data_IF_152892177164
#
_entry.id   IF_152892177164
#
_cell.length_a   1.000
_cell.length_b   1.000
_cell.length_c   1.000
_cell.angle_alpha   90.00
_cell.angle_beta   90.00
_cell.angle_gamma   90.00
#
_symmetry.space_group_name_H-M   'P 1'
#
loop_
_entity.id
_entity.type
_entity.pdbx_description
1 polymer ?
#
# COMPACT_ATOMS: atom_id res chain seq x y z
N UNK A 1 -4.61 -10.21 -6.74
CA UNK A 1 -5.07 -9.39 -7.71
C UNK A 1 -6.18 -10.48 -8.37
N UNK A 2 -6.81 -9.76 -9.24
CA UNK A 2 -8.17 -10.72 -9.91
C UNK A 2 -7.51 -11.20 -11.31
N UNK A 3 -7.61 -11.92 -11.78
CA UNK A 3 -7.41 -12.66 -12.89
C UNK A 3 -7.28 -11.91 -14.33
N UNK A 4 -8.45 -11.10 -14.25
CA UNK A 4 -9.09 -10.80 -15.87
C UNK A 4 -8.51 -9.19 -15.44
N UNK A 5 -7.43 -8.40 -14.09
CA UNK A 5 -7.17 -7.42 -13.79
C UNK A 5 -8.26 -6.54 -14.07
N UNK A 6 -9.13 -6.82 -14.07
CA UNK A 6 -10.46 -5.17 -13.44
C UNK A 6 -9.85 -5.03 -11.82
N UNK A 7 -10.24 -3.65 -12.13
CA UNK A 7 -10.38 -2.99 -10.33
C UNK A 7 -10.88 -3.75 -9.56
N UNK A 8 -10.53 -3.88 -8.19
CA UNK A 8 -11.53 -3.78 -6.64
C UNK A 8 -11.69 -2.75 -6.73
N UNK A 9 -13.12 -2.55 -6.65
CA UNK A 9 -14.11 -1.39 -6.85
C UNK A 9 -14.86 -1.60 -5.12
N UNK A 10 -14.69 -0.62 -4.77
CA UNK A 10 -16.49 -0.88 -3.52
C UNK A 10 -15.70 -0.13 -1.99
N UNK A 11 -16.91 -0.19 -1.76
CA UNK A 11 -16.21 0.36 0.28
C UNK A 11 -16.57 -0.80 0.88
N UNK A 12 -15.10 -1.24 1.99
CA UNK A 12 -15.16 -2.21 2.94
C UNK A 12 -16.32 -2.04 3.93
N UNK A 13 -16.56 -2.79 4.32
CA UNK A 13 -18.02 -3.15 5.14
C UNK A 13 -19.35 -3.12 4.88
N UNK A 14 -19.18 -2.41 3.15
CA UNK A 14 -20.17 -3.01 2.41
C UNK A 14 -20.19 -3.58 1.26
N UNK A 15 -19.57 -3.05 0.23
CA UNK A 15 -19.47 -3.59 -0.99
C UNK A 15 -18.02 -4.98 -0.79
N UNK A 16 -17.69 -5.04 0.25
CA UNK A 16 -16.47 -5.16 0.13
C UNK A 16 -15.95 -6.11 1.40
N UNK A 17 -15.42 -7.29 1.85
CA UNK A 17 -14.97 -7.56 2.91
C UNK A 17 -13.48 -7.17 3.46
N UNK A 18 -13.23 -7.51 4.45
CA UNK A 18 -11.88 -7.15 4.97
C UNK A 18 -10.93 -7.82 4.68
N UNK A 19 -11.01 -9.19 4.36
CA UNK A 19 -10.11 -9.59 3.34
C UNK A 19 -9.73 -9.56 2.15
N UNK A 20 -10.96 -8.72 1.07
CA UNK A 20 -10.89 -8.45 -0.31
C UNK A 20 -10.38 -6.85 0.09
N UNK A 21 -10.08 -6.21 0.99
CA UNK A 21 -9.61 -4.64 1.34
C UNK A 21 -8.31 -4.66 1.63
N UNK A 22 -7.54 -5.91 2.41
CA UNK A 22 -6.28 -6.80 2.42
C UNK A 22 -5.62 -6.58 1.40
N UNK A 23 -6.35 -7.56 0.36
CA UNK A 23 -5.72 -7.66 -1.16
C UNK A 23 -5.66 -6.56 -1.86
N UNK A 24 -6.63 -5.83 -1.63
CA UNK A 24 -6.59 -4.37 -2.50
C UNK A 24 -5.50 -4.01 -2.43
N UNK A 25 -4.97 -3.92 -0.74
CA UNK A 25 -3.33 -2.87 -0.35
C UNK A 25 -2.78 -3.81 -0.88
N UNK A 26 -2.90 -5.08 -0.73
CA UNK A 26 -1.71 -5.93 -1.77
C UNK A 26 -1.35 -5.53 -2.59
N UNK A 27 -2.60 -5.27 -3.90
CA UNK A 27 -2.49 -4.96 -5.17
C UNK A 27 -1.76 -3.53 -5.42
N UNK A 28 -1.91 -2.30 -4.90
CA UNK A 28 -1.54 -1.22 -4.62
C UNK A 28 0.01 -1.34 -4.25
N UNK A 29 0.09 -1.89 -3.39
CA UNK A 29 1.95 -2.21 -2.86
C UNK A 29 2.44 -3.20 -4.56
N UNK A 30 2.08 -3.87 -4.96
CA UNK A 30 2.69 -4.19 -6.02
C UNK A 30 2.41 -2.85 -7.37
N UNK A 31 2.00 -2.61 -7.32
CA UNK A 31 2.23 -1.55 -8.50
C UNK A 31 3.21 -0.23 -8.17
N UNK A 32 2.90 -0.25 -6.82
CA UNK A 32 3.84 0.86 -6.41
C UNK A 32 5.24 0.02 -6.52
N UNK A 33 5.66 -1.21 -6.04
CA UNK A 33 6.84 -1.75 -6.32
C UNK A 33 7.15 -2.14 -7.98
N UNK A 34 6.16 -2.14 -8.49
CA UNK A 34 6.41 -2.11 -10.41
C UNK A 34 6.81 -0.91 -10.68
N UNK A 35 6.60 0.66 -9.57
CA UNK A 35 6.81 1.84 -10.28
C UNK A 35 8.40 1.72 -10.37
N UNK A 36 9.02 1.72 -8.64
CA UNK A 36 9.92 1.71 -8.36
C UNK A 36 10.93 1.15 -9.05
N UNK A 37 10.54 -0.24 -9.61
CA UNK A 37 11.35 -0.92 -10.55
C UNK A 37 12.03 -0.61 -11.96
N UNK A 38 10.21 0.41 -12.08
CA UNK A 38 10.68 1.13 -13.46
C UNK A 38 11.60 1.84 -13.47
N UNK A 39 11.14 2.83 -12.06
CA UNK A 39 12.03 4.50 -12.74
C UNK A 39 13.47 3.91 -11.58
N UNK A 40 13.68 2.82 -10.54
CA UNK A 40 15.13 2.98 -10.09
C UNK A 40 15.40 1.72 -10.82
N UNK A 41 15.03 0.81 -11.57
CA UNK A 41 15.78 -0.32 -11.85
C UNK A 41 15.77 -1.50 -11.15
N UNK A 42 15.99 -1.09 -9.67
CA UNK A 42 16.36 -2.09 -8.60
C UNK A 42 15.99 -1.78 -7.42
N UNK A 43 14.88 -2.99 -6.63
CA UNK A 43 14.30 -2.31 -4.96
C UNK A 43 15.66 -1.85 -4.43
N UNK A 44 16.77 -3.01 -4.49
CA UNK A 44 18.14 -2.48 -3.71
C UNK A 44 18.72 -0.93 -3.68
N UNK A 45 17.98 -0.35 -4.35
CA UNK A 45 18.53 1.42 -4.51
C UNK A 45 17.71 1.87 -3.24
N UNK A 46 16.55 0.99 -2.99
CA UNK A 46 15.88 1.71 -1.82
C UNK A 46 16.77 1.43 -0.26
N UNK A 47 17.07 2.36 0.81
CA UNK A 47 17.54 2.29 1.76
C UNK A 47 16.35 1.33 2.82
N UNK A 48 15.11 2.60 2.97
CA UNK A 48 14.06 2.33 3.69
C UNK A 48 12.89 2.81 3.35
N UNK A 49 11.64 2.36 3.88
CA UNK A 49 10.65 2.91 4.18
C UNK A 49 10.61 3.80 5.04
N UNK A 50 10.11 4.95 4.92
CA UNK A 50 10.01 5.96 5.69
C UNK A 50 8.70 5.82 6.61
N UNK A 51 8.19 5.80 5.92
CA UNK A 51 6.66 6.33 6.29
C UNK A 51 4.93 5.83 5.40
N UNK A 52 4.32 5.39 5.70
CA UNK A 52 3.43 5.01 4.97
C UNK A 52 1.87 5.69 5.48
N UNK A 53 1.41 6.23 4.53
CA UNK A 53 -0.11 6.77 4.92
C UNK A 53 -1.03 6.10 3.97
N UNK A 54 -1.47 4.76 4.53
CA UNK A 54 -2.89 4.42 4.40
C UNK A 54 -4.49 4.88 4.41
N UNK A 55 -5.07 4.65 3.39
CA UNK A 55 -6.52 5.43 3.16
C UNK A 55 -7.32 4.10 3.19
N UNK A 56 -8.40 3.97 3.61
CA UNK A 56 -9.38 3.17 3.55
C UNK A 56 -10.87 3.57 3.26
N UNK A 57 -11.25 3.36 1.74
CA UNK A 57 -12.55 3.25 1.90
C UNK A 57 -13.36 2.74 2.08
N UNK A 58 -14.28 3.00 3.59
CA UNK A 58 -14.81 1.94 4.37
C UNK A 58 -15.93 2.01 5.03
N UNK A 59 -17.17 1.89 6.09
CA UNK A 59 -18.12 2.17 6.43
C UNK A 59 -18.02 3.07 7.74
N UNK A 60 -18.73 3.86 8.29
CA UNK A 60 -18.31 4.62 9.29
C UNK A 60 -18.23 3.25 10.63
N UNK A 61 -18.53 2.26 10.40
CA UNK A 61 -18.90 1.36 11.91
C UNK A 61 -17.18 0.56 11.39
N UNK A 62 -16.58 0.80 10.29
CA UNK A 62 -15.23 -0.39 10.26
C UNK A 62 -14.42 0.43 11.04
N UNK A 63 -13.93 -0.93 11.79
CA UNK A 63 -12.49 -0.31 12.35
C UNK A 63 -11.08 -1.03 12.59
N UNK A 64 -11.12 -2.00 11.47
CA UNK A 64 -9.93 -2.59 11.06
C UNK A 64 -8.92 -1.59 9.94
N UNK A 65 -8.66 -0.86 9.95
CA UNK A 65 -8.01 -0.31 9.22
C UNK A 65 -6.29 -0.61 9.28
N UNK A 66 -6.13 -0.93 9.99
CA UNK A 66 -4.63 -1.69 9.92
C UNK A 66 -4.66 -2.86 9.07
N UNK A 67 -5.75 -3.89 9.70
CA UNK A 67 -5.55 -5.44 8.92
C UNK A 67 -5.49 -4.79 7.70
N UNK A 68 -6.36 -4.30 6.83
CA UNK A 68 -6.40 -3.98 5.26
C UNK A 68 -4.82 -3.46 4.95
N UNK A 69 -4.49 -2.44 5.45
CA UNK A 69 -3.44 -1.84 5.11
C UNK A 69 -2.24 -2.46 5.61
N UNK A 70 -2.34 -3.78 6.38
CA UNK A 70 -1.40 -4.92 6.16
C UNK A 70 -0.95 -5.90 5.19
N UNK A 71 -2.04 -5.65 4.45
CA UNK A 71 -1.41 -5.92 2.60
C UNK A 71 -0.26 -5.80 1.79
N UNK A 72 0.17 -4.16 2.32
CA UNK A 72 1.08 -3.66 1.40
C UNK A 72 2.03 -3.32 2.87
N UNK A 73 1.80 -3.33 3.77
CA UNK A 73 3.23 -3.05 4.98
C UNK A 73 3.61 -4.56 4.79
N UNK A 74 3.18 -6.05 5.12
CA UNK A 74 3.84 -7.67 4.61
C UNK A 74 4.61 -7.51 3.35
N UNK A 75 3.89 -7.00 2.41
CA UNK A 75 4.75 -6.92 1.19
C UNK A 75 5.78 -5.60 1.23
N UNK A 76 5.85 -4.87 1.44
CA UNK A 76 7.07 -4.54 2.02
C UNK A 76 8.55 -4.75 2.92
N UNK A 77 7.27 -5.22 3.94
CA UNK A 77 8.54 -6.12 4.73
C UNK A 77 9.33 -7.02 4.12
N UNK A 78 8.22 -8.13 3.25
CA UNK A 78 9.00 -9.24 2.35
C UNK A 78 10.41 -8.61 1.14
N UNK A 79 10.17 -7.46 0.90
CA UNK A 79 11.31 -6.92 -0.22
C UNK A 79 12.37 -6.63 0.53
N UNK A 80 12.19 -5.61 1.50
CA UNK A 80 12.78 -4.56 2.55
C UNK A 80 13.65 -5.26 3.51
N UNK A 81 13.00 -6.21 4.37
CA UNK A 81 12.97 -6.60 5.78
C UNK A 81 12.00 -5.98 6.73
N UNK A 82 11.54 -6.70 7.71
CA UNK A 82 10.79 -6.31 9.00
C UNK A 82 11.20 -4.96 9.33
N UNK A 83 12.62 -4.56 9.61
CA UNK A 83 13.35 -3.35 9.59
C UNK A 83 13.11 -2.36 8.80
N UNK A 84 13.47 -2.49 7.24
CA UNK A 84 13.45 -1.16 6.33
C UNK A 84 12.29 -1.21 5.65
N UNK A 85 11.51 -2.29 5.62
CA UNK A 85 10.04 -2.58 4.64
C UNK A 85 8.78 -1.57 5.12
N UNK A 86 9.31 -1.39 6.76
CA UNK A 86 7.55 -1.14 7.25
C UNK A 86 7.62 0.70 8.07
N UNK A 87 8.65 1.00 8.50
CA UNK A 87 8.67 2.75 8.73
C UNK A 87 7.31 2.95 9.62
N UNK A 88 7.37 4.03 9.86
CA UNK A 88 5.86 4.61 10.80
C UNK A 88 4.99 4.52 9.85
N UNK A 89 3.66 4.26 10.35
CA UNK A 89 2.31 3.84 9.39
C UNK A 89 1.09 4.72 10.04
N UNK A 90 0.31 5.29 9.14
CA UNK A 90 -1.30 5.68 9.89
C UNK A 90 -2.11 5.06 9.07
N UNK A 91 -3.37 4.13 9.22
CA UNK A 91 -3.90 3.68 8.95
C UNK A 91 -5.56 4.36 9.20
N UNK A 92 -6.12 4.90 8.46
CA UNK A 92 -7.18 5.61 8.78
C UNK A 92 -8.39 5.32 7.61
N UNK A 93 -9.95 5.60 8.14
CA UNK A 93 -11.09 5.34 7.04
C UNK A 93 -11.42 6.57 6.77
N UNK A 94 -12.57 6.55 5.11
CA UNK A 94 -12.65 7.92 4.39
C UNK A 94 -13.97 7.37 4.13
N UNK A 95 -14.71 7.95 4.14
CA UNK A 95 -16.38 7.93 3.63
C UNK A 95 -16.23 7.86 1.86
N UNK A 96 -15.17 8.30 1.55
CA UNK A 96 -15.07 7.78 -0.22
C UNK A 96 -13.83 8.25 -0.21
N UNK A 97 -13.07 7.52 -1.37
CA UNK A 97 -12.28 7.94 -2.23
C UNK A 97 -11.96 7.92 -4.02
N UNK A 98 -11.29 8.82 -4.71
CA UNK A 98 -11.72 8.25 -6.32
C UNK A 98 -11.87 7.03 -7.18
N UNK A 99 -13.00 7.49 -7.74
CA UNK A 99 -13.63 6.40 -8.38
C UNK A 99 -13.81 4.83 -7.89
N UNK A 100 -14.11 5.85 -6.54
CA UNK A 100 -14.70 4.22 -5.57
C UNK A 100 -13.59 3.26 -5.66
N UNK A 101 -12.38 3.51 -5.26
CA UNK A 101 -11.70 2.66 -4.92
C UNK A 101 -10.98 2.41 -3.61
N UNK A 102 -10.84 0.99 -3.36
CA UNK A 102 -11.32 0.72 -1.88
C UNK A 102 -9.82 1.15 -1.08
N UNK A 103 -9.11 1.60 -1.18
CA UNK A 103 -7.29 1.51 -0.74
C UNK A 103 -6.73 2.61 -1.44
N UNK A 104 -6.43 3.97 -0.78
CA UNK A 104 -4.84 4.47 -1.37
C UNK A 104 -3.93 4.26 -0.64
N UNK A 105 -2.76 4.48 -1.11
CA UNK A 105 -1.58 4.43 -0.16
C UNK A 105 -0.47 5.23 -0.83
N UNK A 106 0.05 6.22 0.40
CA UNK A 106 1.14 7.11 0.13
C UNK A 106 2.34 6.64 1.15
N UNK A 107 3.74 6.89 0.55
CA UNK A 107 4.99 6.08 1.13
C UNK A 107 5.76 6.94 0.72
N UNK A 108 6.76 7.28 1.71
CA UNK A 108 7.80 7.78 1.72
C UNK A 108 8.93 7.03 2.04
N UNK A 109 10.17 7.05 1.09
CA UNK A 109 11.35 6.24 1.60
C UNK A 109 12.84 6.93 1.18
N UNK A 110 13.62 6.33 1.49
CA UNK A 110 14.90 6.97 1.20
C UNK A 110 15.96 6.22 0.07
N UNK A 111 16.55 6.73 -0.45
CA UNK A 111 17.48 6.21 -1.70
C UNK A 111 18.91 5.96 -0.72
N UNK A 112 19.48 4.65 -1.19
CA UNK A 112 20.83 4.51 -0.79
C UNK A 112 21.73 5.52 -1.05
N UNK A 113 22.70 5.81 -0.26
CA UNK A 113 23.68 7.31 -1.02
C UNK A 113 24.26 7.14 -1.91
N UNK A 114 24.49 6.05 -2.61
CA UNK A 114 24.90 6.16 -4.19
C UNK A 114 24.13 6.37 -5.04
N UNK A 115 22.86 6.50 -5.01
CA UNK A 115 21.55 6.53 -5.53
C UNK A 115 21.70 7.97 -6.02
N UNK A 116 21.59 8.26 -7.56
CA UNK A 116 20.92 9.37 -8.15
C UNK A 116 19.98 9.41 -7.87
N UNK A 117 19.18 10.77 -7.81
CA UNK A 117 17.53 11.10 -7.65
C UNK A 117 16.92 11.75 -6.80
N UNK A 118 15.98 11.23 -6.68
CA UNK A 118 15.08 11.49 -5.70
C UNK A 118 14.39 10.16 -5.26
N UNK A 119 14.03 10.42 -3.66
CA UNK A 119 12.83 9.59 -2.76
C UNK A 119 11.59 9.47 -3.78
#
# INVERSE_FOLDING_TARGET
MRNDKSLIIGRIGKDLTMDEGKLAAQQVGLTMLATIQANLGSFNKIKRVIKVLGMVNCTPDFGKHPYVINGCSELFAAVWGPDNGVGTRSAVGFGSLPDNIPVEIEANYTNKPWTIGTS
#
